data_IF_193094272355
#
_entry.id   IF_193094272355
#
_cell.length_a   1.000
_cell.length_b   1.000
_cell.length_c   1.000
_cell.angle_alpha   90.00
_cell.angle_beta   90.00
_cell.angle_gamma   90.00
#
_symmetry.space_group_name_H-M   'P 1'
#
loop_
_entity.id
_entity.type
_entity.pdbx_description
1 polymer ?
#
# COMPACT_ATOMS: atom_id res chain seq x y z
N UNK A 1 1.44 -4.43 -17.27
CA UNK A 1 1.12 -5.31 -16.13
C UNK A 1 1.74 -4.30 -14.87
N UNK A 2 0.06 -4.27 -14.02
CA UNK A 2 0.04 -3.15 -12.93
C UNK A 2 -0.10 -3.84 -11.60
N UNK A 3 0.99 -3.59 -10.60
CA UNK A 3 0.72 -4.14 -9.58
C UNK A 3 0.36 -3.33 -8.13
N UNK A 4 -0.79 -3.58 -7.67
CA UNK A 4 -1.29 -2.92 -6.38
C UNK A 4 -0.58 -3.60 -5.08
N UNK A 5 0.15 -2.67 -4.74
CA UNK A 5 0.49 -3.09 -2.71
C UNK A 5 0.08 -1.98 -2.07
N UNK A 6 -0.88 -2.81 -0.82
CA UNK A 6 -1.46 -1.96 0.09
C UNK A 6 -1.03 -3.08 1.39
N UNK A 7 -1.93 -2.07 2.67
CA UNK A 7 -2.03 -2.86 4.21
C UNK A 7 -1.52 -1.69 4.96
N UNK A 8 -1.53 -2.21 6.43
CA UNK A 8 -1.59 -1.30 7.37
C UNK A 8 0.03 -0.51 6.96
N UNK A 9 0.17 0.51 7.85
CA UNK A 9 1.57 1.30 8.28
C UNK A 9 2.56 0.16 8.92
N UNK A 10 3.79 0.16 8.07
CA UNK A 10 4.98 -0.55 8.77
C UNK A 10 4.81 -1.94 8.57
N UNK A 11 3.91 -2.11 7.58
CA UNK A 11 3.40 -4.21 6.97
C UNK A 11 4.58 -3.95 5.96
N UNK A 12 5.31 -2.87 5.62
CA UNK A 12 6.86 -3.65 4.93
C UNK A 12 6.06 -3.11 3.21
N UNK A 13 5.18 -2.28 2.60
CA UNK A 13 4.48 -2.25 0.93
C UNK A 13 5.58 -1.41 0.69
N UNK A 14 6.11 -0.80 1.19
CA UNK A 14 7.48 -0.30 -0.02
C UNK A 14 8.90 -1.11 0.03
N UNK A 15 9.15 -1.55 0.89
CA UNK A 15 10.33 -2.93 0.74
C UNK A 15 9.78 -4.18 -0.14
N UNK A 16 8.55 -4.50 -0.51
CA UNK A 16 8.02 -5.15 -1.20
C UNK A 16 8.16 -5.13 -2.36
N UNK A 17 7.73 -3.26 -2.75
CA UNK A 17 7.78 -2.78 -3.91
C UNK A 17 8.89 -2.59 -4.35
N UNK A 18 10.09 -2.49 -3.57
CA UNK A 18 11.62 -1.92 -4.13
C UNK A 18 11.88 -3.71 -4.61
N UNK A 19 11.88 -4.52 -4.04
CA UNK A 19 11.94 -5.95 -3.99
C UNK A 19 11.34 -6.53 -5.15
N UNK A 20 10.38 -6.23 -5.48
CA UNK A 20 9.29 -6.45 -7.20
C UNK A 20 10.05 -5.66 -8.37
N UNK A 21 10.77 -4.01 -7.53
CA UNK A 21 11.21 -3.09 -8.88
C UNK A 21 12.83 -4.29 -9.04
N UNK A 22 13.44 -4.60 -8.20
CA UNK A 22 14.52 -5.22 -8.46
C UNK A 22 14.84 -6.72 -8.93
N UNK A 23 13.82 -7.37 -8.29
CA UNK A 23 13.47 -8.50 -9.39
C UNK A 23 12.75 -8.47 -11.19
N UNK A 24 11.82 -7.80 -11.01
CA UNK A 24 10.75 -7.77 -12.11
C UNK A 24 11.47 -6.30 -13.17
N UNK A 25 12.18 -5.33 -12.53
CA UNK A 25 12.33 -3.81 -13.28
C UNK A 25 11.30 -3.30 -13.89
N UNK A 26 10.24 -3.44 -12.65
CA UNK A 26 9.11 -2.57 -12.58
C UNK A 26 9.41 -1.53 -12.04
N UNK A 27 9.17 0.05 -12.40
CA UNK A 27 9.07 1.11 -11.62
C UNK A 27 7.82 1.34 -11.00
N UNK A 28 8.57 1.38 -9.69
CA UNK A 28 7.17 1.91 -8.77
C UNK A 28 6.78 3.07 -8.22
N UNK A 29 5.98 3.86 -8.09
CA UNK A 29 5.02 4.77 -7.61
C UNK A 29 4.48 4.89 -6.14
N UNK A 30 5.54 5.44 -5.35
CA UNK A 30 4.73 5.59 -4.16
C UNK A 30 3.07 6.09 -4.06
N UNK A 31 2.00 6.56 -3.86
CA UNK A 31 1.20 7.08 -3.57
C UNK A 31 1.24 8.48 -2.74
N UNK A 32 1.92 7.91 -1.08
CA UNK A 32 2.57 9.11 -0.45
C UNK A 32 3.27 10.06 -1.06
N UNK A 33 3.79 10.11 -2.24
CA UNK A 33 4.66 10.55 -3.09
C UNK A 33 3.57 11.65 -4.01
N UNK A 34 2.75 11.20 -4.29
CA UNK A 34 1.72 11.82 -4.99
C UNK A 34 1.01 12.71 -4.26
N UNK A 35 0.15 12.39 -3.50
CA UNK A 35 0.16 13.37 -1.53
C UNK A 35 0.91 14.00 -1.41
N UNK A 36 2.06 14.19 -0.96
CA UNK A 36 2.77 15.01 -0.13
C UNK A 36 3.00 15.97 -1.83
N UNK A 37 3.34 15.65 -2.75
CA UNK A 37 3.60 16.51 -4.35
C UNK A 37 2.27 17.56 -3.98
N UNK A 38 1.13 16.84 -4.03
CA UNK A 38 -0.31 17.93 -3.88
C UNK A 38 -0.21 18.90 -3.18
N UNK A 39 -0.34 18.39 -1.88
CA UNK A 39 -0.19 19.07 -0.54
C UNK A 39 0.79 20.22 -0.77
N UNK A 40 2.11 19.85 -0.63
CA UNK A 40 3.40 20.55 -0.98
C UNK A 40 3.00 21.60 -1.90
N UNK A 41 2.77 21.55 -3.09
CA UNK A 41 2.53 22.53 -4.32
C UNK A 41 1.38 23.27 -4.51
N UNK A 42 0.52 22.99 -3.01
CA UNK A 42 -0.97 23.86 -2.73
C UNK A 42 -1.81 23.58 -4.09
N UNK A 43 -1.73 22.66 -4.60
CA UNK A 43 -3.11 22.13 -5.45
C UNK A 43 -4.07 21.47 -4.60
N UNK A 44 -3.93 21.09 -3.70
CA UNK A 44 -5.36 20.76 -2.42
C UNK A 44 -4.74 21.58 -1.12
N UNK A 45 -6.29 21.93 -0.79
CA UNK A 45 -6.37 22.22 0.91
C UNK A 45 -6.25 21.02 1.97
N UNK A 46 -6.34 19.78 1.64
CA UNK A 46 -6.39 18.75 2.45
C UNK A 46 -4.76 18.75 3.03
N UNK A 47 -4.40 17.88 4.38
CA UNK A 47 -3.67 18.08 5.02
C UNK A 47 -3.17 16.79 5.11
N UNK A 48 -2.28 16.51 6.01
CA UNK A 48 -1.56 14.83 6.19
C UNK A 48 -2.55 13.90 7.27
N UNK A 49 -3.74 14.52 7.99
CA UNK A 49 -4.40 14.55 8.68
C UNK A 49 -5.59 14.07 8.18
N UNK A 50 -6.12 14.07 6.90
CA UNK A 50 -7.34 14.24 6.63
C UNK A 50 -7.33 13.02 5.19
N UNK A 51 -7.26 11.66 6.25
CA UNK A 51 -6.64 10.73 5.65
C UNK A 51 -7.96 9.85 4.40
N UNK A 52 -9.32 10.23 5.18
CA UNK A 52 -10.24 9.60 4.42
C UNK A 52 -10.38 10.58 3.06
N UNK A 53 -10.62 11.99 3.37
CA UNK A 53 -10.66 12.66 2.04
C UNK A 53 -9.29 12.82 1.18
N UNK A 54 -8.43 12.48 1.53
CA UNK A 54 -7.18 11.96 0.73
C UNK A 54 -7.42 10.75 0.15
N UNK A 55 -7.86 9.55 0.58
CA UNK A 55 -7.70 8.98 -0.01
C UNK A 55 -9.30 8.71 -1.26
N UNK A 56 -10.38 9.75 -1.15
CA UNK A 56 -11.61 9.82 -2.28
C UNK A 56 -10.28 11.03 -3.45
N UNK A 57 -9.66 12.10 -2.91
CA UNK A 57 -8.87 12.62 -3.71
C UNK A 57 -8.01 12.15 -4.84
N UNK A 58 -7.05 11.46 -3.64
CA UNK A 58 -6.12 11.03 -4.47
C UNK A 58 -6.75 9.34 -5.48
N UNK A 59 -7.18 8.52 -4.84
CA UNK A 59 -7.78 7.35 -6.31
C UNK A 59 -8.36 7.93 -7.35
N UNK A 60 -8.62 8.71 -7.75
CA UNK A 60 -9.38 9.49 -9.12
C UNK A 60 -8.06 9.57 -9.99
N UNK A 61 -6.82 10.18 -9.53
CA UNK A 61 -5.40 10.56 -9.81
C UNK A 61 -4.99 9.04 -10.30
N UNK A 62 -4.96 8.16 -9.03
CA UNK A 62 -3.87 7.11 -9.35
C UNK A 62 -4.55 5.91 -10.33
N UNK A 63 -6.02 5.75 -10.09
CA UNK A 63 -6.70 4.85 -11.16
C UNK A 63 -6.61 5.30 -12.32
N UNK A 64 -6.79 6.96 -13.16
CA UNK A 64 -6.02 6.93 -13.86
C UNK A 64 -4.62 6.92 -14.77
N UNK A 65 -3.63 6.73 -13.82
CA UNK A 65 -2.36 6.81 -13.87
C UNK A 65 -2.38 5.00 -14.65
N UNK A 66 -3.03 4.21 -13.66
CA UNK A 66 -2.82 3.04 -13.81
C UNK A 66 -3.56 2.74 -14.95
N UNK A 67 -4.89 2.84 -15.76
CA UNK A 67 -5.79 3.04 -16.89
C UNK A 67 -4.34 3.21 -18.24
N UNK A 68 -3.89 4.38 -18.05
CA UNK A 68 -2.91 5.19 -18.63
C UNK A 68 -1.49 4.30 -19.00
N UNK A 69 -0.75 3.80 -17.87
CA UNK A 69 -0.13 2.57 -18.16
C UNK A 69 -0.22 1.60 -18.58
N UNK A 70 -1.77 0.99 -18.48
CA UNK A 70 -2.39 -0.63 -19.31
C UNK A 70 -2.14 -0.13 -20.56
N UNK A 71 -2.98 1.16 -20.90
CA UNK A 71 -3.44 0.94 -22.51
C UNK A 71 -1.78 1.00 -23.37
N UNK A 72 -0.82 2.03 -22.50
CA UNK A 72 0.35 2.19 -22.92
C UNK A 72 1.40 0.84 -22.70
N UNK A 73 0.99 -0.38 -22.43
CA UNK A 73 1.75 -1.42 -22.27
C UNK A 73 2.52 -1.43 -21.17
N UNK A 74 2.74 -0.46 -20.17
CA UNK A 74 3.96 -0.34 -19.37
C UNK A 74 3.22 -1.16 -18.21
N UNK A 75 4.65 -1.73 -17.37
CA UNK A 75 5.03 -2.30 -16.30
C UNK A 75 5.09 -1.08 -14.89
N UNK A 76 4.28 -1.11 -14.15
CA UNK A 76 3.87 0.09 -12.93
C UNK A 76 3.66 -1.22 -11.73
N UNK A 77 3.96 -0.53 -10.34
CA UNK A 77 3.85 -0.85 -9.43
C UNK A 77 3.29 0.42 -8.59
N UNK A 78 2.08 0.18 -8.07
CA UNK A 78 1.65 1.33 -7.11
C UNK A 78 1.77 0.98 -5.69
N UNK A 79 2.18 1.53 -4.83
CA UNK A 79 1.81 1.30 -3.66
C UNK A 79 1.73 2.40 -2.26
N UNK A 80 0.79 2.17 -1.70
CA UNK A 80 0.01 3.17 -0.58
C UNK A 80 -1.30 2.86 0.64
N UNK A 81 -1.32 3.60 1.03
CA UNK A 81 -2.23 2.99 1.94
C UNK A 81 -4.00 3.57 1.44
N UNK A 82 -3.96 4.46 0.32
CA UNK A 82 -5.44 5.17 -0.10
C UNK A 82 -5.35 4.59 -1.13
N UNK A 83 -5.27 3.06 -1.53
CA UNK A 83 -5.85 2.15 -2.32
C UNK A 83 -7.57 1.77 -2.03
N UNK A 84 -8.74 2.02 -2.16
CA UNK A 84 -10.10 1.84 -1.77
C UNK A 84 -10.20 -0.06 -1.62
N UNK A 85 -10.97 -0.40 -0.59
CA UNK A 85 -10.65 -1.79 -0.82
C UNK A 85 -12.09 -2.31 -1.32
N UNK A 86 -12.81 -1.69 -2.58
CA UNK A 86 -13.71 -1.59 -3.60
C UNK A 86 -13.23 -1.69 -4.78
N UNK A 87 -11.91 -0.71 -5.22
CA UNK A 87 -10.86 -0.25 -6.31
C UNK A 87 -11.50 -1.15 -7.61
N UNK A 88 -12.03 -2.66 -7.38
CA UNK A 88 -12.01 -3.04 -8.53
C UNK A 88 -13.61 -2.74 -9.60
N UNK A 89 -14.67 -1.95 -8.34
CA UNK A 89 -15.29 -1.30 -9.52
C UNK A 89 -15.08 -0.20 -9.82
N UNK A 90 -13.83 0.29 -10.11
CA UNK A 90 -13.71 1.58 -11.04
C UNK A 90 -12.70 1.30 -12.28
N UNK A 91 -12.74 -0.24 -12.85
CA UNK A 91 -12.24 -0.67 -13.71
C UNK A 91 -12.77 -2.02 -14.11
N UNK A 92 -13.27 -1.92 -15.78
CA UNK A 92 -13.80 -3.06 -16.47
C UNK A 92 -13.18 -4.17 -16.90
N UNK A 93 -13.68 -5.37 -16.90
CA UNK A 93 -13.07 -6.56 -17.04
C UNK A 93 -11.61 -7.13 -17.41
N UNK A 94 -11.51 -5.67 -19.03
CA UNK A 94 -10.36 -6.37 -20.00
C UNK A 94 -9.26 -5.21 -18.54
N UNK A 95 -9.42 -4.41 -18.26
CA UNK A 95 -7.96 -3.61 -17.62
C UNK A 95 -7.53 -4.25 -15.96
N UNK A 96 -8.77 -5.30 -15.81
CA UNK A 96 -9.06 -6.12 -14.15
C UNK A 96 -7.94 -7.31 -14.42
N UNK A 97 -7.69 -7.83 -16.14
CA UNK A 97 -7.13 -8.75 -16.05
C UNK A 97 -5.12 -8.29 -16.55
N UNK A 98 -4.81 -7.08 -16.04
CA UNK A 98 -3.78 -6.53 -16.14
C UNK A 98 -3.41 -5.98 -14.15
N UNK A 99 -3.95 -6.06 -13.59
CA UNK A 99 -3.63 -5.85 -12.29
C UNK A 99 -3.71 -6.57 -11.45
N UNK A 100 -2.39 -6.93 -10.97
CA UNK A 100 -2.30 -8.17 -9.71
C UNK A 100 -2.27 -6.95 -8.46
N UNK A 101 -2.89 -7.41 -7.28
CA UNK A 101 -3.25 -6.91 -5.99
C UNK A 101 -3.26 -7.34 -4.78
N UNK A 102 -2.10 -6.85 -3.74
CA UNK A 102 -1.82 -7.63 -2.36
C UNK A 102 -1.76 -6.39 -1.46
N UNK A 103 -2.37 -7.53 -0.36
CA UNK A 103 -2.54 -6.37 1.02
C UNK A 103 -1.72 -6.91 1.76
N UNK A 104 -0.90 -6.27 2.35
CA UNK A 104 -0.05 -7.27 3.38
C UNK A 104 -1.11 -6.75 4.98
N UNK A 105 -0.81 -8.07 5.51
CA UNK A 105 -1.00 -7.79 6.96
C UNK A 105 -0.42 -8.61 8.04
N UNK A 106 0.10 -8.27 9.18
CA UNK A 106 0.04 -8.74 10.19
C UNK A 106 -0.46 -9.42 10.92
N UNK A 107 -0.55 -10.83 11.30
CA UNK A 107 -1.42 -10.78 12.36
C UNK A 107 -1.08 -10.14 14.25
N UNK A 108 -2.36 -10.40 14.75
CA UNK A 108 -2.06 -10.07 16.28
C UNK A 108 -0.73 -10.47 16.93
N UNK A 109 -0.81 -12.12 16.81
CA UNK A 109 0.38 -12.71 16.96
C UNK A 109 2.21 -12.34 16.94
N UNK A 110 1.97 -12.50 15.44
CA UNK A 110 3.19 -11.43 14.56
C UNK A 110 3.76 -10.55 15.90
N UNK A 111 2.92 -9.32 15.31
CA UNK A 111 2.74 -7.80 16.09
C UNK A 111 3.30 -7.67 17.55
N UNK A 112 2.49 -8.87 18.40
CA UNK A 112 2.86 -8.67 20.01
C UNK A 112 4.13 -9.44 19.98
N UNK A 113 4.78 -10.12 19.29
CA UNK A 113 6.47 -10.38 19.41
C UNK A 113 7.39 -10.02 18.35
N UNK A 114 6.89 -9.33 17.85
CA UNK A 114 7.80 -8.84 16.79
C UNK A 114 7.76 -6.97 17.03
N UNK A 115 7.52 -6.31 18.09
CA UNK A 115 6.78 -5.02 18.10
C UNK A 115 8.41 -4.08 17.55
N UNK A 116 9.18 -4.53 18.27
CA UNK A 116 10.81 -3.63 18.18
C UNK A 116 11.20 -4.14 16.89
N UNK A 117 10.99 -5.22 16.51
CA UNK A 117 11.67 -5.59 15.04
C UNK A 117 10.86 -4.50 13.92
N UNK A 118 9.40 -4.71 14.57
CA UNK A 118 8.50 -3.70 13.05
C UNK A 118 9.13 -2.40 13.12
N UNK A 119 9.27 -1.75 14.65
CA UNK A 119 10.01 -0.29 14.53
C UNK A 119 11.17 0.28 14.06
N UNK A 120 12.46 -1.27 14.24
CA UNK A 120 13.61 -0.94 13.72
C UNK A 120 13.99 -1.20 12.38
N UNK A 121 12.97 -1.84 11.57
CA UNK A 121 12.75 -1.75 10.30
C UNK A 121 11.95 -0.96 9.83
N UNK A 122 11.33 0.05 10.15
CA UNK A 122 10.02 1.24 9.84
C UNK A 122 11.29 1.86 8.75
N UNK A 123 12.41 2.05 8.93
CA UNK A 123 13.26 3.03 7.82
C UNK A 123 14.07 2.15 6.77
N UNK A 124 13.63 0.74 6.46
CA UNK A 124 14.33 0.12 5.92
C UNK A 124 14.86 0.40 4.34
N UNK A 125 13.61 1.05 3.13
CA UNK A 125 13.84 1.68 3.04
C UNK A 125 13.45 2.87 2.63
N UNK A 126 12.48 3.73 2.76
CA UNK A 126 12.69 5.29 3.47
C UNK A 126 13.10 5.97 4.51
N UNK A 127 13.25 6.99 4.98
CA UNK A 127 13.90 7.21 6.35
C UNK A 127 12.61 8.14 6.58
N UNK A 128 11.97 8.09 7.77
CA UNK A 128 10.75 8.49 8.54
C UNK A 128 11.21 9.14 9.40
N UNK A 129 11.25 10.71 8.95
CA UNK A 129 11.47 11.98 9.96
C UNK A 129 11.08 11.89 11.90
N UNK A 130 9.80 10.93 12.07
CA UNK A 130 8.78 11.13 12.75
C UNK A 130 8.07 9.40 12.92
N UNK A 131 8.12 8.84 14.19
CA UNK A 131 7.63 7.27 14.16
C UNK A 131 7.14 7.40 15.59
N UNK A 132 6.75 8.43 16.13
CA UNK A 132 5.95 8.43 17.81
C UNK A 132 4.96 8.01 17.81
N UNK A 133 4.17 8.34 16.72
CA UNK A 133 2.95 7.28 16.81
C UNK A 133 2.54 6.34 16.46
N UNK A 134 3.38 5.52 16.11
CA UNK A 134 3.75 3.86 16.09
C UNK A 134 3.86 3.59 17.29
N UNK A 135 2.80 3.13 17.55
CA UNK A 135 2.44 2.32 19.09
C UNK A 135 2.03 0.81 18.85
N UNK A 136 2.45 -0.24 19.39
CA UNK A 136 1.73 -1.35 19.52
C UNK A 136 0.03 -1.31 19.31
N UNK A 137 -0.92 -0.65 19.75
CA UNK A 137 -2.18 -0.58 19.78
C UNK A 137 -2.26 -0.15 18.35
N UNK A 138 -1.66 1.06 18.03
CA UNK A 138 -1.84 1.84 16.91
C UNK A 138 -1.73 0.39 15.34
N UNK A 139 -0.66 0.25 15.19
CA UNK A 139 -0.12 -0.93 14.78
C UNK A 139 -1.07 -2.32 14.69
N UNK A 140 -2.14 -2.48 15.90
CA UNK A 140 -2.79 -4.20 16.10
C UNK A 140 -4.03 -3.29 15.39
N UNK A 141 -4.66 -1.95 15.31
CA UNK A 141 -6.03 -1.43 15.19
C UNK A 141 -5.69 -1.21 13.90
N UNK A 142 -4.85 -0.64 13.25
CA UNK A 142 -4.54 -0.70 11.40
C UNK A 142 -4.59 -2.19 11.26
N UNK A 143 -3.62 -3.01 11.28
CA UNK A 143 -3.60 -4.73 11.09
C UNK A 143 -4.66 -4.95 10.75
N UNK A 144 -5.73 -4.94 12.06
CA UNK A 144 -7.50 -5.42 12.34
C UNK A 144 -8.19 -5.29 10.93
N UNK A 145 -7.99 -3.84 11.06
CA UNK A 145 -9.45 -2.84 10.09
C UNK A 145 -8.47 -3.67 8.62
N UNK A 146 -6.87 -3.64 7.81
CA UNK A 146 -7.27 -3.97 7.24
C UNK A 146 -7.26 -5.35 6.94
N UNK A 147 -7.35 -6.73 7.77
CA UNK A 147 -7.51 -7.75 8.00
C UNK A 147 -8.86 -7.66 7.48
N UNK A 148 -10.16 -7.22 8.22
CA UNK A 148 -11.67 -7.51 7.79
C UNK A 148 -12.05 -6.84 6.68
N UNK A 149 -11.75 -5.41 6.37
CA UNK A 149 -12.04 -4.81 5.15
C UNK A 149 -11.37 -5.48 4.04
N UNK A 150 -9.76 -6.26 3.61
CA UNK A 150 -9.89 -7.49 3.30
C UNK A 150 -10.55 -8.62 2.84
N UNK A 151 -10.92 -9.15 3.72
CA UNK A 151 -11.79 -10.57 3.62
C UNK A 151 -13.29 -10.04 3.47
N UNK A 152 -13.81 -9.11 3.95
CA UNK A 152 -15.39 -8.28 3.78
C UNK A 152 -15.28 -8.16 1.87
N UNK A 153 -14.26 -7.25 1.20
CA UNK A 153 -13.86 -7.17 -0.19
C UNK A 153 -13.67 -8.31 -0.74
N UNK A 154 -13.11 -9.58 -0.22
CA UNK A 154 -12.56 -10.62 -0.75
C UNK A 154 -11.22 -10.20 -2.14
N UNK A 155 -10.54 -9.89 -0.87
CA UNK A 155 -8.90 -9.35 -1.46
C UNK A 155 -7.88 -10.36 -1.31
N UNK A 156 -6.57 -9.78 -2.03
CA UNK A 156 -5.64 -11.24 -1.78
C UNK A 156 -5.00 -10.35 -0.98
N UNK A 157 -4.48 -11.04 0.39
CA UNK A 157 -4.54 -10.84 1.73
C UNK A 157 -2.61 -12.00 1.39
N UNK A 158 -1.91 -11.02 1.89
CA UNK A 158 -0.57 -11.68 2.13
C UNK A 158 -0.37 -11.05 3.27
N UNK A 159 -0.50 -13.00 4.09
CA UNK A 159 -0.73 -13.09 5.69
C UNK A 159 0.60 -13.17 6.44
N UNK A 160 1.06 -12.45 7.04
CA UNK A 160 2.55 -12.29 7.92
C UNK A 160 2.09 -12.60 8.98
N UNK A 161 2.62 -14.13 9.79
CA UNK A 161 1.95 -14.69 10.72
C UNK A 161 3.01 -15.12 12.34
N UNK A 162 3.88 -15.85 11.50
CA UNK A 162 4.98 -16.36 12.35
C UNK A 162 6.32 -15.27 11.59
N UNK A 163 6.76 -15.81 10.53
CA UNK A 163 8.02 -15.33 10.30
C UNK A 163 7.59 -14.18 8.92
N UNK A 164 8.71 -12.57 9.16
CA UNK A 164 8.59 -12.07 7.80
C UNK A 164 9.04 -12.58 6.81
N UNK A 165 7.97 -13.09 6.17
CA UNK A 165 8.38 -13.91 4.52
C UNK A 165 6.98 -13.66 3.20
N UNK A 166 7.69 -12.79 2.61
CA UNK A 166 7.08 -12.51 1.39
C UNK A 166 7.06 -12.76 -0.01
N UNK A 167 6.85 -13.76 -0.26
CA UNK A 167 7.09 -14.36 -1.41
C UNK A 167 6.06 -14.18 -2.41
N UNK A 168 5.78 -12.95 -3.04
CA UNK A 168 5.01 -12.74 -3.96
C UNK A 168 5.54 -13.03 -5.86
N UNK A 169 4.69 -13.59 -6.46
CA UNK A 169 5.10 -13.83 -7.74
C UNK A 169 4.37 -13.24 -9.11
N UNK A 170 4.95 -12.23 -9.56
CA UNK A 170 4.35 -11.58 -11.11
C UNK A 170 3.84 -12.15 -12.58
#
# INVERSE_FOLDING_TARGET
MVVLITGASHTGKTLLAQKLLEKYKYPYVSIDHIKMGLIRSGYTNLTVEDDSELTHYLWPIVREMIKTAIENKQNLIVEGIYIPFDWTKDFDKEYLKHIKYFCLVMSEKYIKHHFDSIKKYANSIEYRMDDEGCTIESVLEDNAYFLQNAKKYNLNIVFIDDTYEINVEL
#
